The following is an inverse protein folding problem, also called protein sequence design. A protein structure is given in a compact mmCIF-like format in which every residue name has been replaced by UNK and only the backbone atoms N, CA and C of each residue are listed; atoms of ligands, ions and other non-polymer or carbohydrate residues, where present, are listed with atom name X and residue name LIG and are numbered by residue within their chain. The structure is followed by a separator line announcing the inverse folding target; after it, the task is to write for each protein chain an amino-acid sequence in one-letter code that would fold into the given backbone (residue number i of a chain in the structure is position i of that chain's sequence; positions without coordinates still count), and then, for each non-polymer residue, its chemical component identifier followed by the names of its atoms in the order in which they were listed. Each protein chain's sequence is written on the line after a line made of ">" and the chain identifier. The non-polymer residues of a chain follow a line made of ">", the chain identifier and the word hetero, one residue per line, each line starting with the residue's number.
data_IF_417282805575
#
_entry.id   IF_417282805575
#
_cell.length_a   1.000
_cell.length_b   1.000
_cell.length_c   1.000
_cell.angle_alpha   90.00
_cell.angle_beta   90.00
_cell.angle_gamma   90.00
#
_symmetry.space_group_name_H-M   'P 1'
#
loop_
_entity.id
_entity.type
_entity.pdbx_description
1 polymer ?
#
# COMPACT_ATOMS: atom_id res chain seq x y z
N UNK A 1 2.62 -39.96 22.81
CA UNK A 1 3.48 -38.83 23.55
C UNK A 1 4.32 -37.33 22.85
N UNK A 2 3.49 -36.37 22.30
CA UNK A 2 4.39 -35.40 21.49
C UNK A 2 5.32 -34.62 23.02
N UNK A 3 6.64 -34.37 22.67
CA UNK A 3 6.88 -33.75 23.64
C UNK A 3 6.77 -32.23 24.17
N UNK A 4 7.36 -31.41 25.16
CA UNK A 4 7.00 -30.62 25.47
C UNK A 4 7.29 -29.14 24.35
N UNK A 5 8.82 -29.91 23.73
CA UNK A 5 8.97 -29.06 22.09
C UNK A 5 8.34 -28.79 20.96
N UNK A 6 7.43 -29.66 20.88
CA UNK A 6 6.43 -29.84 19.67
C UNK A 6 5.35 -28.98 20.35
N UNK A 7 4.88 -29.23 21.34
CA UNK A 7 3.84 -28.14 21.76
C UNK A 7 4.30 -26.41 21.96
N UNK A 8 5.20 -26.33 22.08
CA UNK A 8 5.73 -24.91 22.05
C UNK A 8 6.37 -24.89 20.40
N UNK A 9 6.48 -25.26 19.52
CA UNK A 9 6.06 -25.18 17.99
C UNK A 9 5.01 -24.60 17.14
N UNK A 10 4.51 -25.69 17.90
CA UNK A 10 2.68 -25.65 17.49
C UNK A 10 2.08 -24.22 17.81
N UNK A 11 2.41 -23.66 19.53
CA UNK A 11 1.85 -22.55 19.93
C UNK A 11 2.57 -21.23 19.27
N UNK A 12 4.02 -21.81 18.95
CA UNK A 12 4.16 -20.52 18.48
C UNK A 12 4.06 -20.14 16.72
N UNK A 13 4.04 -21.23 16.32
CA UNK A 13 3.58 -21.70 14.64
C UNK A 13 1.77 -20.62 14.99
N UNK A 14 0.92 -21.46 15.20
CA UNK A 14 -0.32 -20.52 15.58
C UNK A 14 -0.42 -18.92 15.65
N UNK A 15 0.00 -18.42 16.77
CA UNK A 15 0.38 -17.54 16.77
C UNK A 15 1.14 -16.78 15.89
N UNK A 16 1.83 -16.86 14.93
CA UNK A 16 2.56 -16.45 13.75
C UNK A 16 1.31 -16.50 12.94
N UNK A 17 0.50 -17.25 12.51
CA UNK A 17 -0.88 -17.31 11.44
C UNK A 17 -1.82 -16.51 12.34
N UNK A 18 -2.22 -16.35 13.18
CA UNK A 18 -2.90 -15.52 13.93
C UNK A 18 -2.88 -13.98 13.20
N UNK A 19 -1.36 -13.59 13.54
CA UNK A 19 -1.52 -11.78 13.86
C UNK A 19 -1.09 -11.57 11.86
N UNK A 20 -0.83 -12.89 10.68
CA UNK A 20 -0.63 -12.42 9.69
C UNK A 20 -2.26 -12.78 9.20
N UNK A 21 -3.31 -13.14 9.60
CA UNK A 21 -4.77 -13.61 9.38
C UNK A 21 -5.83 -12.35 9.59
N UNK A 22 -4.96 -12.14 11.47
CA UNK A 22 -5.60 -10.63 11.15
C UNK A 22 -5.49 -9.43 10.47
N UNK A 23 -4.05 -9.55 9.98
CA UNK A 23 -3.51 -8.17 9.24
C UNK A 23 -4.04 -8.25 8.04
N UNK A 24 -4.44 -9.61 7.31
CA UNK A 24 -4.76 -9.91 6.06
C UNK A 24 -6.46 -9.15 6.19
N UNK A 25 -7.07 -9.81 7.64
CA UNK A 25 -8.51 -9.22 7.55
C UNK A 25 -8.61 -7.89 7.61
N UNK A 26 -7.91 -6.86 8.59
CA UNK A 26 -7.80 -5.59 8.69
C UNK A 26 -7.77 -5.01 6.99
N UNK A 27 -6.82 -5.44 6.64
CA UNK A 27 -6.59 -4.95 4.94
C UNK A 27 -7.63 -4.93 4.13
N UNK A 28 -8.15 -6.48 4.28
CA UNK A 28 -9.54 -6.76 3.61
C UNK A 28 -10.94 -5.71 3.63
N UNK A 29 -10.85 -5.81 5.31
CA UNK A 29 -12.02 -5.32 5.93
C UNK A 29 -11.88 -3.26 4.73
N UNK A 30 -10.62 -2.88 5.30
CA UNK A 30 -10.98 -1.07 4.97
C UNK A 30 -10.89 -1.45 3.49
N UNK A 31 -10.40 -2.37 2.40
CA UNK A 31 -10.72 -2.31 1.00
C UNK A 31 -12.12 -2.27 1.05
N UNK A 32 -12.50 -2.88 1.63
CA UNK A 32 -14.39 -3.31 1.50
C UNK A 32 -15.00 -2.12 1.86
N UNK A 33 -14.70 -2.14 3.13
CA UNK A 33 -15.36 -0.52 3.25
C UNK A 33 -14.97 1.08 2.54
N UNK A 34 -13.93 1.07 1.87
CA UNK A 34 -13.22 1.91 0.89
C UNK A 34 -14.05 1.83 -0.43
N UNK A 35 -14.37 0.67 -0.69
CA UNK A 35 -15.51 0.00 -2.00
C UNK A 35 -16.57 0.39 -1.65
N UNK A 36 -17.37 0.38 -0.91
CA UNK A 36 -18.69 0.67 -0.43
C UNK A 36 -18.89 2.13 -0.54
N UNK A 37 -17.72 2.80 0.07
CA UNK A 37 -18.29 4.23 0.31
C UNK A 37 -18.06 4.98 -0.76
N UNK A 38 -17.87 4.66 -2.25
CA UNK A 38 -17.40 5.10 -3.42
C UNK A 38 -18.25 4.40 -4.55
N UNK A 39 -19.22 3.27 -3.63
CA UNK A 39 -20.16 2.64 -4.47
C UNK A 39 -21.42 3.54 -4.00
N UNK A 40 -21.82 4.36 -3.20
CA UNK A 40 -23.11 5.43 -2.46
C UNK A 40 -23.04 6.65 -3.74
N UNK A 41 -24.59 6.99 -4.03
CA UNK A 41 -25.15 8.02 -4.95
C UNK A 41 -24.21 9.36 -4.96
N UNK A 42 -23.89 9.75 -3.60
CA UNK A 42 -23.12 10.74 -3.95
C UNK A 42 -21.75 10.99 -5.00
N UNK A 43 -21.22 9.41 -5.35
CA UNK A 43 -20.56 9.81 -6.35
C UNK A 43 -20.82 9.53 -7.85
N UNK A 44 -22.64 9.21 -7.91
CA UNK A 44 -23.12 9.29 -9.20
C UNK A 44 -22.49 9.13 -10.07
N UNK A 45 -22.73 10.25 -10.39
CA UNK A 45 -21.78 10.75 -12.28
C UNK A 45 -20.55 10.34 -12.08
N UNK A 46 -19.20 10.26 -11.28
CA UNK A 46 -18.10 9.48 -11.43
C UNK A 46 -18.04 8.29 -11.61
N UNK A 47 -19.16 7.27 -10.76
CA UNK A 47 -19.30 6.11 -10.99
C UNK A 47 -19.83 6.01 -12.47
N UNK A 48 -20.75 6.47 -12.83
CA UNK A 48 -20.98 6.25 -14.01
C UNK A 48 -20.49 6.02 -15.21
N UNK A 49 -19.48 7.12 -15.05
CA UNK A 49 -18.48 7.35 -15.94
C UNK A 49 -17.38 6.03 -16.05
N UNK A 50 -16.57 5.71 -14.92
CA UNK A 50 -15.67 5.17 -14.38
C UNK A 50 -16.10 3.63 -14.02
N UNK A 51 -17.36 3.35 -13.58
CA UNK A 51 -17.80 2.07 -13.17
C UNK A 51 -16.99 1.47 -11.93
N UNK A 52 -16.71 0.59 -11.94
CA UNK A 52 -16.14 -0.39 -10.67
C UNK A 52 -14.66 -0.18 -10.83
N UNK A 53 -14.27 0.88 -11.63
CA UNK A 53 -12.67 1.28 -11.38
C UNK A 53 -12.47 1.72 -10.59
N UNK A 54 -13.24 3.31 -10.09
CA UNK A 54 -13.17 4.10 -9.17
C UNK A 54 -13.03 3.73 -7.57
N UNK A 55 -14.04 2.42 -7.43
CA UNK A 55 -14.20 1.94 -6.11
C UNK A 55 -12.88 1.18 -6.09
N UNK A 56 -12.18 0.30 -7.04
CA UNK A 56 -11.32 -0.15 -6.81
C UNK A 56 -9.88 0.76 -6.73
N UNK A 57 -9.55 1.61 -7.52
CA UNK A 57 -8.58 2.50 -7.27
C UNK A 57 -8.89 3.21 -5.92
N UNK A 58 -9.84 4.07 -5.34
CA UNK A 58 -9.64 4.48 -3.83
C UNK A 58 -9.64 2.91 -3.12
N UNK A 59 -10.30 2.50 -3.15
CA UNK A 59 -9.81 1.19 -1.88
C UNK A 59 -8.94 0.86 -2.45
N UNK A 60 -7.99 0.38 -3.02
CA UNK A 60 -6.31 0.06 -2.95
C UNK A 60 -5.86 1.63 -2.39
N UNK A 61 -5.96 2.68 -2.72
CA UNK A 61 -5.28 3.54 -2.12
C UNK A 61 -5.37 3.47 -0.57
N UNK A 62 -6.66 3.53 -0.41
CA UNK A 62 -6.77 3.70 1.31
C UNK A 62 -6.15 2.30 1.75
N UNK A 63 -6.06 1.39 1.57
CA UNK A 63 -4.88 0.15 1.95
C UNK A 63 -3.58 0.77 1.46
N UNK A 64 -2.77 1.37 0.48
CA UNK A 64 -1.39 1.50 0.61
C UNK A 64 -1.27 2.88 1.37
N UNK A 65 -2.64 3.88 1.49
CA UNK A 65 -2.01 4.59 2.95
C UNK A 65 -1.85 4.56 4.21
N UNK A 66 -2.80 3.37 4.59
CA UNK A 66 -2.66 2.66 6.29
C UNK A 66 -1.29 2.15 5.98
N UNK A 67 -0.95 1.28 4.97
CA UNK A 67 0.43 0.34 5.38
C UNK A 67 1.73 0.91 4.94
N UNK A 68 1.76 2.02 3.86
CA UNK A 68 2.38 3.28 3.97
C UNK A 68 2.78 3.55 5.39
N UNK A 69 2.04 4.36 6.09
CA UNK A 69 1.94 5.04 7.47
C UNK A 69 2.02 4.26 8.20
N UNK A 70 2.28 2.66 8.71
CA UNK A 70 2.46 2.13 9.56
C UNK A 70 4.63 1.03 9.02
N UNK A 71 4.08 1.49 7.78
CA UNK A 71 5.92 0.68 7.52
C UNK A 71 6.97 0.95 7.95
N UNK A 72 7.16 1.90 8.56
CA UNK A 72 8.45 2.69 9.15
C UNK A 72 8.16 2.28 10.64
N UNK A 73 6.94 2.14 11.25
CA UNK A 73 6.78 1.93 12.66
C UNK A 73 8.41 0.95 13.07
N UNK A 74 8.20 -0.15 12.61
CA UNK A 74 8.54 -1.28 13.11
C UNK A 74 10.82 -0.68 12.86
N UNK A 75 10.84 -0.06 12.04
CA UNK A 75 12.02 0.67 11.96
C UNK A 75 12.55 1.54 12.92
N UNK A 76 11.54 2.11 13.23
CA UNK A 76 11.93 3.53 13.84
C UNK A 76 12.28 3.02 15.68
N UNK A 77 13.42 3.14 15.95
CA UNK A 77 14.17 2.80 16.89
C UNK A 77 13.47 3.56 18.40
N UNK A 78 13.59 4.77 18.26
CA UNK A 78 12.97 5.63 19.17
C UNK A 78 11.39 5.23 19.89
N UNK A 79 10.30 5.02 18.49
CA UNK A 79 9.26 4.91 18.78
C UNK A 79 9.34 3.81 19.79
N UNK A 80 9.98 2.31 18.98
CA UNK A 80 10.14 0.86 19.50
C UNK A 80 10.33 1.25 20.80
N UNK A 81 11.29 2.00 21.29
CA UNK A 81 11.42 2.20 22.61
C UNK A 81 10.40 3.00 23.49
N UNK A 82 9.85 3.58 23.25
CA UNK A 82 8.97 4.12 23.83
C UNK A 82 7.54 3.00 24.30
N UNK A 83 7.14 2.46 23.02
CA UNK A 83 6.29 1.38 22.74
C UNK A 83 6.84 0.48 24.08
N UNK A 84 8.32 -0.12 23.75
CA UNK A 84 8.65 -0.66 24.83
C UNK A 84 8.17 -0.36 26.46
N UNK A 85 8.99 0.91 26.48
CA UNK A 85 8.96 1.41 27.90
C UNK A 85 6.97 1.37 28.69
N UNK A 86 5.93 1.35 27.73
CA UNK A 86 4.55 1.52 27.66
C UNK A 86 4.12 -0.16 27.97
N UNK A 87 4.30 -0.85 27.62
CA UNK A 87 4.57 -2.24 27.15
C UNK A 87 4.96 -3.14 28.44
N UNK A 88 5.94 -2.92 28.65
CA UNK A 88 7.18 -3.36 29.41
C UNK A 88 6.26 -3.59 30.67
N UNK A 89 5.39 -2.43 31.27
CA UNK A 89 4.55 -2.67 32.53
C UNK A 89 3.68 -3.54 32.70
N UNK A 90 2.77 -4.15 31.29
CA UNK A 90 1.84 -4.83 31.41
C UNK A 90 2.10 -6.19 30.75
N UNK A 91 3.59 -6.40 29.87
CA UNK A 91 3.66 -8.17 29.92
C UNK A 91 4.65 -7.99 29.44
N UNK A 92 5.99 -8.66 29.70
CA UNK A 92 7.06 -8.89 29.50
C UNK A 92 7.19 -9.85 27.80
N UNK A 93 6.31 -10.44 28.12
CA UNK A 93 6.12 -12.47 26.84
C UNK A 93 5.70 -11.22 25.79
N UNK A 94 4.87 -10.45 25.81
CA UNK A 94 3.80 -9.49 24.33
C UNK A 94 5.77 -8.85 23.88
N UNK A 95 5.95 -8.23 24.66
CA UNK A 95 7.32 -7.24 24.48
C UNK A 95 8.43 -8.20 23.67
N UNK A 96 8.71 -8.88 24.04
CA UNK A 96 9.86 -9.74 23.68
C UNK A 96 9.22 -10.35 21.91
N UNK A 97 7.93 -10.80 22.09
CA UNK A 97 7.29 -10.96 20.86
C UNK A 97 7.45 -10.13 20.24
N UNK A 98 7.15 -8.95 20.27
CA UNK A 98 6.73 -8.09 19.18
C UNK A 98 8.06 -7.67 18.72
N UNK A 99 9.01 -7.51 19.32
CA UNK A 99 10.71 -6.89 19.11
C UNK A 99 11.26 -8.28 17.96
N UNK A 100 11.23 -9.24 18.77
CA UNK A 100 11.50 -10.79 17.33
C UNK A 100 10.96 -10.45 16.23
N UNK A 101 9.45 -9.90 15.96
CA UNK A 101 8.95 -9.95 14.46
C UNK A 101 8.55 -8.63 13.74
N UNK A 102 9.67 -7.93 14.60
CA UNK A 102 9.60 -6.25 13.73
C UNK A 102 10.24 -6.29 12.46
N UNK A 103 10.74 -7.05 12.17
CA UNK A 103 11.20 -7.15 10.57
C UNK A 103 10.13 -7.82 9.06
N UNK A 104 9.24 -8.92 10.47
CA UNK A 104 8.67 -9.82 9.55
C UNK A 104 7.43 -8.67 9.65
N UNK A 105 7.24 -8.10 10.47
CA UNK A 105 6.62 -6.48 10.36
C UNK A 105 6.32 -5.80 9.35
N UNK A 106 7.33 -5.53 8.87
CA UNK A 106 8.01 -4.57 8.13
C UNK A 106 7.93 -5.22 6.70
N UNK A 107 8.22 -6.09 6.65
CA UNK A 107 8.24 -6.87 5.03
C UNK A 107 6.79 -7.25 4.66
N UNK A 108 6.03 -7.74 5.49
CA UNK A 108 4.47 -7.86 5.49
C UNK A 108 3.98 -6.61 4.65
N UNK A 109 4.03 -5.42 5.79
CA UNK A 109 4.07 -4.31 5.21
C UNK A 109 3.52 -3.76 3.84
N UNK A 110 5.27 -3.71 3.40
CA UNK A 110 5.65 -3.50 2.33
C UNK A 110 5.10 -4.50 1.14
N UNK A 111 5.18 -6.02 1.21
CA UNK A 111 4.64 -6.50 0.64
C UNK A 111 2.96 -6.46 0.28
N UNK A 112 2.21 -5.88 1.21
CA UNK A 112 1.03 -5.06 1.14
C UNK A 112 0.66 -3.94 0.18
N UNK A 113 1.74 -3.24 0.58
CA UNK A 113 1.63 -2.34 0.07
C UNK A 113 2.47 -2.11 -1.75
N UNK A 114 2.88 -3.04 -2.30
CA UNK A 114 3.57 -3.18 -3.54
C UNK A 114 2.00 -3.76 -4.17
N UNK A 115 1.74 -5.02 -3.61
CA UNK A 115 0.48 -5.33 -4.43
C UNK A 115 -0.79 -4.45 -4.62
N UNK A 116 -1.44 -3.59 -3.42
CA UNK A 116 -1.95 -2.45 -3.83
C UNK A 116 -1.77 -1.46 -4.38
N UNK A 117 0.05 -1.09 -5.09
CA UNK A 117 -0.18 -0.20 -5.57
C UNK A 117 0.01 -1.13 -6.76
N UNK A 118 0.08 -1.81 -7.23
CA UNK A 118 0.03 -3.13 -8.53
C UNK A 118 -0.96 -2.20 -9.16
N UNK A 119 -2.51 -3.22 -8.07
CA UNK A 119 -3.47 -2.95 -8.14
C UNK A 119 -4.20 -1.51 -8.22
N UNK A 120 -3.94 -0.70 -7.71
CA UNK A 120 -4.23 0.77 -7.93
C UNK A 120 -4.03 1.32 -9.42
N UNK A 121 -2.75 1.21 -10.05
CA UNK A 121 -2.42 1.33 -10.93
C UNK A 121 -2.81 0.59 -11.98
N UNK A 122 -3.00 -0.42 -12.36
CA UNK A 122 -3.71 -0.91 -12.68
C UNK A 122 -5.51 -0.54 -12.79
N UNK A 123 -6.38 -0.06 -12.15
CA UNK A 123 -7.37 0.34 -11.99
C UNK A 123 -7.38 2.12 -12.72
N UNK A 124 -6.15 2.48 -12.31
CA UNK A 124 -6.08 3.90 -12.87
C UNK A 124 -5.80 4.11 -14.64
N UNK A 125 -5.48 2.40 -15.02
CA UNK A 125 -5.35 2.62 -16.26
C UNK A 125 -6.30 2.24 -16.90
N UNK A 126 -7.36 1.67 -16.38
CA UNK A 126 -9.00 1.17 -16.86
C UNK A 126 -9.57 2.94 -16.24
N UNK A 127 -9.41 3.45 -15.52
CA UNK A 127 -10.16 4.63 -15.34
C UNK A 127 -9.70 5.79 -16.61
N UNK A 128 -8.72 5.70 -17.00
CA UNK A 128 -7.91 6.37 -18.21
C UNK A 128 -8.90 5.75 -19.31
N UNK A 129 -8.83 4.90 -20.03
CA UNK A 129 -9.52 4.43 -21.01
C UNK A 129 -11.23 5.01 -21.07
N UNK A 130 -11.78 4.29 -19.52
CA UNK A 130 -13.33 4.90 -19.46
C UNK A 130 -13.32 6.39 -19.55
N UNK A 131 -12.47 7.52 -18.97
CA UNK A 131 -12.45 9.05 -19.05
C UNK A 131 -12.43 9.35 -20.39
N UNK A 132 -11.64 8.62 -21.95
CA UNK A 132 -11.27 8.49 -22.99
C UNK A 132 -12.87 8.12 -23.85
N UNK A 133 -13.29 6.94 -23.02
CA UNK A 133 -14.20 6.68 -24.40
C UNK A 133 -15.39 7.32 -23.83
N UNK A 134 -15.88 7.43 -22.10
CA UNK A 134 -17.15 8.29 -21.55
C UNK A 134 -17.11 9.51 -21.75
N UNK A 135 -16.23 10.42 -22.90
CA UNK A 135 -16.43 11.63 -22.14
C UNK A 135 -17.16 11.84 -22.23
N UNK A 136 -17.77 13.18 -21.67
CA UNK A 136 -18.69 13.66 -21.66
C UNK A 136 -19.15 15.36 -22.40
N UNK A 137 -19.29 15.75 -23.54
CA UNK A 137 -19.35 17.10 -23.57
C UNK A 137 -20.35 18.21 -22.79
N UNK A 138 -21.34 17.91 -22.21
CA UNK A 138 -22.17 18.61 -21.42
C UNK A 138 -21.62 18.94 -20.17
N UNK A 139 -20.40 18.25 -19.71
CA UNK A 139 -19.60 18.20 -18.13
C UNK A 139 -18.03 18.20 -18.42
N UNK A 140 -17.83 19.01 -18.79
CA UNK A 140 -16.42 19.44 -19.00
C UNK A 140 -15.27 19.13 -17.83
N UNK A 141 -16.28 19.39 -17.13
CA UNK A 141 -15.36 19.99 -15.79
C UNK A 141 -15.38 18.40 -14.69
N UNK A 142 -16.34 17.64 -15.19
CA UNK A 142 -15.92 16.07 -14.68
C UNK A 142 -14.50 15.08 -15.39
N UNK A 143 -14.74 15.60 -16.12
CA UNK A 143 -13.64 14.62 -17.41
C UNK A 143 -12.82 15.14 -17.34
N UNK A 144 -11.32 14.36 -17.24
CA UNK A 144 -10.13 14.20 -16.85
C UNK A 144 -9.59 14.43 -18.20
N UNK A 145 -9.93 13.65 -19.36
CA UNK A 145 -9.76 13.20 -20.44
C UNK A 145 -10.39 15.13 -21.16
N UNK A 146 -9.28 15.50 -22.52
CA UNK A 146 -9.51 16.41 -23.37
C UNK A 146 -10.98 16.65 -24.17
N UNK A 147 -10.67 15.49 -24.49
CA UNK A 147 -11.67 15.18 -25.62
C UNK A 147 -11.70 13.58 -25.91
N UNK A 148 -12.97 13.02 -26.45
CA UNK A 148 -13.20 11.99 -26.71
C UNK A 148 -12.36 10.90 -27.49
N UNK A 149 -11.77 9.83 -27.03
CA UNK A 149 -11.11 9.24 -27.91
C UNK A 149 -9.70 9.46 -27.56
N UNK A 150 -9.17 10.28 -26.56
CA UNK A 150 -8.06 11.01 -26.18
C UNK A 150 -7.07 9.61 -25.85
N UNK A 151 -5.62 9.30 -25.93
CA UNK A 151 -4.63 8.42 -26.05
C UNK A 151 -4.96 8.18 -24.34
N UNK A 152 -5.45 6.64 -23.77
CA UNK A 152 -5.57 6.69 -22.10
C UNK A 152 -3.87 6.77 -21.51
N UNK A 153 -2.69 6.33 -22.33
CA UNK A 153 -1.17 6.30 -21.99
C UNK A 153 -1.03 8.01 -21.63
N UNK A 154 -1.00 8.75 -23.08
CA UNK A 154 -1.07 9.93 -22.73
C UNK A 154 -1.57 11.00 -21.65
N UNK A 155 -3.10 11.07 -21.30
CA UNK A 155 -3.71 11.69 -20.39
C UNK A 155 -2.86 10.98 -18.83
N UNK A 156 -2.69 10.08 -19.10
CA UNK A 156 -1.64 9.57 -17.68
C UNK A 156 -0.19 10.57 -17.91
N UNK A 157 0.27 10.38 -18.56
CA UNK A 157 1.49 10.89 -18.98
C UNK A 157 1.69 12.48 -18.89
N UNK A 158 0.76 13.13 -19.61
CA UNK A 158 0.83 14.39 -19.07
C UNK A 158 -0.08 15.04 -18.02
N UNK A 159 -0.83 14.46 -17.35
CA UNK A 159 -1.71 14.21 -16.13
C UNK A 159 -0.74 14.63 -14.80
N UNK A 160 -0.33 15.37 -14.01
CA UNK A 160 0.74 15.69 -12.95
C UNK A 160 0.28 14.38 -12.00
N UNK A 161 -0.84 14.35 -11.96
CA UNK A 161 -1.79 12.64 -10.51
C UNK A 161 -0.69 11.44 -11.48
N UNK A 162 -0.90 11.37 -13.07
CA UNK A 162 -0.63 10.26 -13.36
C UNK A 162 1.37 10.53 -13.39
N UNK A 163 1.87 11.24 -13.59
CA UNK A 163 3.67 11.69 -13.46
C UNK A 163 3.51 10.85 -12.21
N UNK A 164 3.02 11.86 -11.20
CA UNK A 164 3.16 11.45 -9.48
C UNK A 164 3.56 10.06 -9.08
N UNK A 165 2.35 9.21 -10.18
CA UNK A 165 2.01 7.89 -9.81
C UNK A 165 2.98 7.27 -10.84
N UNK A 166 3.78 7.14 -11.86
CA UNK A 166 4.39 6.43 -12.41
C UNK A 166 5.80 7.03 -11.61
N UNK A 167 6.27 8.15 -11.58
CA UNK A 167 7.41 8.37 -10.37
C UNK A 167 7.32 7.28 -9.28
N UNK A 168 6.25 7.26 -8.42
CA UNK A 168 6.02 6.40 -7.20
C UNK A 168 6.52 5.05 -7.72
N UNK A 169 5.67 4.39 -8.34
CA UNK A 169 5.81 2.85 -9.02
C UNK A 169 7.78 2.93 -9.46
N UNK A 170 7.91 3.54 -10.02
CA UNK A 170 9.30 3.55 -10.40
C UNK A 170 10.67 3.18 -8.93
N UNK A 171 10.23 4.57 -8.15
CA UNK A 171 10.75 4.05 -7.02
C UNK A 171 10.44 3.13 -5.72
N UNK A 172 9.50 2.74 -5.87
CA UNK A 172 8.72 1.59 -5.12
C UNK A 172 9.21 0.02 -5.80
N UNK A 173 9.45 0.12 -7.46
CA UNK A 173 10.24 -1.11 -7.74
C UNK A 173 11.21 -1.10 -7.70
N UNK A 174 12.48 0.27 -7.47
CA UNK A 174 13.64 -0.18 -7.36
C UNK A 174 13.70 -0.91 -5.87
N UNK A 175 13.53 0.03 -4.96
CA UNK A 175 13.50 -0.39 -3.44
C UNK A 175 12.89 -2.28 -3.80
N UNK A 176 11.80 -2.28 -4.05
CA UNK A 176 11.35 -4.17 -4.03
C UNK A 176 12.75 -4.81 -4.68
N UNK A 177 12.90 -4.27 -5.75
CA UNK A 177 14.42 -5.02 -6.48
C UNK A 177 15.58 -5.42 -5.90
N UNK A 178 16.08 -3.72 -5.18
CA UNK A 178 17.06 -4.30 -4.52
C UNK A 178 16.96 -4.47 -3.32
N UNK A 179 15.95 -4.98 -2.37
CA UNK A 179 15.48 -5.45 -1.77
C UNK A 179 15.30 -6.78 -1.43
N UNK A 180 15.27 -7.78 -2.64
CA UNK A 180 15.36 -9.16 -2.47
C UNK A 180 16.70 -9.55 -1.80
N UNK A 181 16.17 -11.40 -1.59
CA UNK A 181 17.33 -11.68 -0.78
C UNK A 181 18.86 -11.70 -1.19
N UNK A 182 18.30 -12.55 -2.64
CA UNK A 182 19.89 -12.25 -3.08
C UNK A 182 20.96 -10.94 -3.74
N UNK A 183 20.09 -9.74 -3.89
CA UNK A 183 20.74 -8.84 -4.01
C UNK A 183 21.10 -7.98 -2.58
N UNK A 184 20.45 -8.17 -1.77
CA UNK A 184 20.89 -7.88 -0.35
C UNK A 184 21.80 -8.34 0.38
N UNK A 185 22.19 -9.76 0.12
CA UNK A 185 22.85 -10.63 0.75
C UNK A 185 24.16 -10.66 -0.28
N UNK A 186 24.16 -9.83 -1.44
CA UNK A 186 25.50 -9.51 -2.46
C UNK A 186 26.08 -8.37 -2.28
N UNK A 187 25.23 -6.96 -2.66
CA UNK A 187 25.50 -5.94 -2.65
C UNK A 187 24.38 -5.31 -1.13
N UNK A 188 25.53 -5.32 -0.36
CA UNK A 188 24.66 -4.45 0.47
C UNK A 188 24.13 -3.00 0.71
N UNK A 189 25.17 -2.44 0.29
CA UNK A 189 25.45 -1.01 -0.03
C UNK A 189 24.30 -0.31 -0.81
N UNK A 190 24.44 -1.16 -1.97
CA UNK A 190 23.50 -1.02 -3.01
C UNK A 190 21.82 -1.24 -2.91
N UNK A 191 21.53 -2.20 -1.73
CA UNK A 191 20.38 -2.04 -1.04
C UNK A 191 19.87 -0.88 -0.19
N UNK A 192 21.25 -0.55 1.04
CA UNK A 192 20.71 0.11 2.48
C UNK A 192 20.85 2.04 1.21
N UNK A 193 21.76 2.29 0.36
CA UNK A 193 21.34 3.42 -0.20
C UNK A 193 20.25 3.41 -1.05
N UNK A 194 19.69 2.76 -2.25
CA UNK A 194 18.24 2.39 -2.64
C UNK A 194 17.41 2.51 -1.43
N UNK A 195 17.51 2.06 -0.58
CA UNK A 195 16.20 1.93 0.64
C UNK A 195 15.90 3.33 1.12
N UNK A 196 16.58 4.14 1.21
CA UNK A 196 16.66 5.51 1.30
C UNK A 196 15.52 6.38 0.21
N UNK A 197 15.56 5.68 -0.55
CA UNK A 197 14.37 5.93 -1.64
C UNK A 197 12.71 6.27 -1.29
N UNK A 198 12.46 5.43 0.17
CA UNK A 198 11.46 5.66 0.87
C UNK A 198 11.35 7.67 0.99
N UNK A 199 11.83 7.98 1.56
CA UNK A 199 12.05 9.81 1.50
C UNK A 199 10.99 10.42 0.97
N UNK A 200 11.96 9.89 -0.55
CA UNK A 200 10.98 10.85 -1.60
C UNK A 200 9.60 9.92 -2.26
N UNK A 201 9.62 8.79 -1.91
CA UNK A 201 8.34 7.63 -1.74
C UNK A 201 7.62 8.29 -1.21
N UNK A 202 7.51 8.63 0.13
CA UNK A 202 6.95 9.02 1.14
C UNK A 202 6.05 10.48 0.68
N UNK A 203 7.13 11.25 0.71
CA UNK A 203 7.11 12.81 0.10
C UNK A 203 6.17 13.03 -0.98
N UNK A 204 6.24 11.55 -2.29
CA UNK A 204 4.99 12.11 -3.19
C UNK A 204 3.96 11.11 -2.93
N UNK A 205 3.70 10.54 -1.98
CA UNK A 205 2.62 10.14 -1.71
C UNK A 205 1.62 10.94 -0.59
N UNK A 206 2.13 11.76 -0.44
CA UNK A 206 1.48 12.81 0.23
C UNK A 206 1.32 13.80 -0.45
N UNK A 207 1.88 14.06 -1.65
CA UNK A 207 1.75 15.19 -2.69
C UNK A 207 0.93 14.69 -3.81
N UNK A 208 0.64 13.27 -4.28
CA UNK A 208 -0.05 12.74 -5.22
C UNK A 208 -1.13 12.95 -5.22
N UNK A 209 -1.97 12.77 -3.99
CA UNK A 209 -3.92 13.61 -4.08
C UNK A 209 -3.95 14.74 -4.27
N UNK A 210 -3.52 14.82 -3.81
CA UNK A 210 -3.37 16.43 -3.76
C UNK A 210 -3.54 17.75 -5.12
N UNK A 211 -4.63 17.06 -5.67
CA UNK A 211 -4.80 18.33 -6.95
C UNK A 211 -6.59 18.42 -6.81
#
# INVERSE_FOLDING_TARGET
>A
RCGPAAEGMACSFLRSYCCLILWVLLNVIIFVVSYHKYLRPKHYYLHTMLGTGLCVSRASAAVVNLNAALVLLPVCRGVNSLIYRALNRISRSLLSLWLARLKDVHITLATTIVLAAVIHSIAHLVNSVNFSRHYDIHHPEINWAKYRGQSPLLLVLTSTVGLTGVAMLVVLLLMLLLSLKCVRESHYDLFWATHFLFLPFMGLLILHPLR
#
